data_IF_875226986115
#
_entry.id   IF_875226986115
#
_cell.length_a   1.000
_cell.length_b   1.000
_cell.length_c   1.000
_cell.angle_alpha   90.00
_cell.angle_beta   90.00
_cell.angle_gamma   90.00
#
_symmetry.space_group_name_H-M   'P 1'
#
loop_
_entity.id
_entity.type
_entity.pdbx_description
1 polymer ?
#
# COMPACT_ATOMS: atom_id res chain seq x y z
N UNK A 1 -55.77 -1.16 -3.18
CA UNK A 1 -55.49 -0.44 -3.10
C UNK A 1 -54.47 -0.24 -1.89
N UNK A 2 -54.05 -1.59 -1.39
CA UNK A 2 -52.65 -1.75 -0.74
C UNK A 2 -51.65 -2.46 -1.29
N UNK A 3 -51.70 -2.69 -2.66
CA UNK A 3 -50.56 -4.09 -3.11
C UNK A 3 -49.87 -2.98 -4.20
N UNK A 4 -50.32 -1.29 -4.80
CA UNK A 4 -49.61 -0.76 -5.70
C UNK A 4 -48.07 -0.17 -5.39
N UNK A 5 -47.83 -0.26 -3.54
CA UNK A 5 -46.95 0.77 -3.21
C UNK A 5 -45.58 -0.24 -2.71
N UNK A 6 -45.48 -1.86 -2.77
CA UNK A 6 -44.69 -2.67 -2.60
C UNK A 6 -43.94 -3.24 -3.75
N UNK A 7 -44.21 -2.78 -5.06
CA UNK A 7 -43.92 -2.87 -6.35
C UNK A 7 -42.24 -1.95 -6.62
N UNK A 8 -42.49 -0.49 -6.07
CA UNK A 8 -41.85 0.63 -6.52
C UNK A 8 -40.57 0.58 -5.42
N UNK A 9 -41.01 -0.31 -4.05
CA UNK A 9 -39.61 -0.11 -3.20
C UNK A 9 -38.31 -1.52 -3.56
N UNK A 10 -39.22 -2.83 -4.47
CA UNK A 10 -38.61 -3.82 -4.80
C UNK A 10 -38.05 -3.46 -5.72
N UNK A 11 -38.16 -2.81 -6.99
CA UNK A 11 -36.94 -2.34 -7.97
C UNK A 11 -35.88 -1.28 -7.47
N UNK A 12 -36.43 -0.18 -6.87
CA UNK A 12 -35.27 1.11 -6.43
C UNK A 12 -34.36 0.85 -5.89
N UNK A 13 -34.23 -0.32 -4.61
CA UNK A 13 -33.18 -0.64 -3.93
C UNK A 13 -32.01 -1.61 -4.82
N UNK A 14 -32.71 -2.93 -5.62
CA UNK A 14 -31.60 -3.59 -6.61
C UNK A 14 -30.89 -2.61 -7.74
N UNK A 15 -31.56 -1.44 -7.97
CA UNK A 15 -31.17 -0.47 -9.30
C UNK A 15 -29.76 0.44 -8.58
N UNK A 16 -30.25 1.42 -7.48
CA UNK A 16 -29.08 1.96 -6.63
C UNK A 16 -27.80 0.82 -6.16
N UNK A 17 -28.11 -0.18 -5.79
CA UNK A 17 -26.72 -1.48 -5.37
C UNK A 17 -26.22 -1.87 -6.57
N UNK A 18 -26.94 -2.10 -7.79
CA UNK A 18 -26.24 -2.28 -8.82
C UNK A 18 -25.57 -1.19 -9.62
N UNK A 19 -26.26 -0.16 -9.61
CA UNK A 19 -25.50 1.29 -10.31
C UNK A 19 -24.15 1.50 -9.10
N UNK A 20 -24.49 1.37 -7.55
CA UNK A 20 -23.16 2.06 -6.93
C UNK A 20 -21.99 0.77 -7.33
N UNK A 21 -22.12 -0.28 -7.38
CA UNK A 21 -21.17 -1.27 -7.77
C UNK A 21 -20.63 -0.98 -8.96
N UNK A 22 -21.45 -1.05 -9.88
CA UNK A 22 -20.64 -0.43 -11.60
C UNK A 22 -20.27 0.99 -10.88
N UNK A 23 -20.58 2.27 -10.32
CA UNK A 23 -19.55 3.42 -10.47
C UNK A 23 -18.25 3.26 -9.54
N UNK A 24 -18.41 2.07 -8.22
CA UNK A 24 -17.26 1.90 -7.51
C UNK A 24 -16.37 1.19 -8.12
N UNK A 25 -16.84 -0.35 -9.39
CA UNK A 25 -16.22 -0.63 -10.33
C UNK A 25 -15.34 0.12 -11.33
N UNK A 26 -16.09 0.78 -11.95
CA UNK A 26 -15.36 1.83 -12.63
C UNK A 26 -14.37 2.96 -12.00
N UNK A 27 -14.69 3.03 -11.22
CA UNK A 27 -13.56 4.04 -10.50
C UNK A 27 -12.63 3.51 -10.26
N UNK A 28 -12.66 1.67 -9.37
CA UNK A 28 -11.32 1.06 -9.04
C UNK A 28 -10.55 1.02 -10.39
N UNK A 29 -11.24 0.64 -11.71
CA UNK A 29 -10.58 0.54 -12.91
C UNK A 29 -9.95 1.71 -13.81
N UNK A 30 -10.35 2.87 -13.56
CA UNK A 30 -9.82 4.23 -14.23
C UNK A 30 -8.36 4.54 -12.84
N UNK A 31 -8.81 4.32 -11.15
CA UNK A 31 -7.63 3.99 -10.68
C UNK A 31 -6.79 2.88 -11.25
N UNK A 32 -7.07 1.44 -11.21
CA UNK A 32 -5.69 0.92 -11.82
C UNK A 32 -4.77 1.15 -12.87
N UNK A 33 -5.18 2.18 -13.69
CA UNK A 33 -4.37 3.13 -14.98
C UNK A 33 -2.92 4.27 -14.21
N UNK A 34 -4.43 4.95 -13.45
CA UNK A 34 -3.16 6.17 -12.42
C UNK A 34 -2.70 5.05 -12.00
N UNK A 35 -1.24 5.32 -11.76
CA UNK A 35 0.02 4.65 -10.10
C UNK A 35 -0.48 5.31 -9.06
N UNK A 36 0.14 5.28 -8.17
CA UNK A 36 -0.03 5.96 -6.92
C UNK A 36 0.24 7.21 -7.10
N UNK A 37 1.11 7.43 -8.22
CA UNK A 37 1.82 9.05 -7.84
C UNK A 37 3.33 9.33 -7.48
N UNK A 38 3.57 9.95 -7.21
CA UNK A 38 4.96 10.66 -6.92
C UNK A 38 5.39 9.41 -5.21
N UNK A 39 6.08 8.91 -5.43
CA UNK A 39 6.76 7.81 -4.16
C UNK A 39 8.33 8.20 -3.59
N UNK A 40 8.84 9.52 -4.36
CA UNK A 40 10.07 9.93 -4.12
C UNK A 40 10.52 10.03 -2.66
N UNK A 41 9.79 10.53 -2.11
CA UNK A 41 10.25 10.68 -0.62
C UNK A 41 10.13 9.52 0.08
N UNK A 42 9.32 8.14 -0.18
CA UNK A 42 9.39 6.74 0.73
C UNK A 42 10.66 6.22 -0.06
N UNK A 43 11.07 6.39 -1.39
CA UNK A 43 12.25 5.75 -2.16
C UNK A 43 13.64 6.71 -1.32
N UNK A 44 13.63 7.47 -1.07
CA UNK A 44 14.23 8.51 0.00
C UNK A 44 15.19 7.65 0.93
N UNK A 45 13.96 7.72 2.17
CA UNK A 45 13.81 7.22 3.10
C UNK A 45 14.60 5.76 3.53
N UNK A 46 13.95 4.80 2.28
CA UNK A 46 14.22 3.86 2.34
C UNK A 46 15.77 3.80 1.98
N UNK A 47 15.89 4.03 1.09
CA UNK A 47 17.78 4.52 0.43
C UNK A 47 18.54 4.37 1.72
N UNK A 48 18.24 5.35 2.83
CA UNK A 48 18.75 6.12 3.85
C UNK A 48 19.09 5.14 5.07
N UNK A 49 17.88 3.85 4.83
CA UNK A 49 17.56 2.42 5.67
C UNK A 49 18.69 1.32 5.38
N UNK A 50 18.80 1.70 3.53
CA UNK A 50 19.61 0.74 3.09
C UNK A 50 20.89 1.30 3.74
N UNK A 51 21.71 2.17 3.49
CA UNK A 51 23.44 2.67 3.82
C UNK A 51 23.07 3.01 5.78
N UNK A 52 22.70 2.73 6.20
CA UNK A 52 22.63 2.83 7.72
C UNK A 52 22.80 0.98 7.88
N UNK A 53 21.89 -0.07 7.18
CA UNK A 53 22.54 -1.47 7.48
C UNK A 53 23.25 -1.64 6.67
N UNK A 54 23.90 -1.11 5.47
CA UNK A 54 25.37 -1.48 5.30
C UNK A 54 26.06 -1.36 5.57
N UNK A 55 26.30 -0.24 6.90
CA UNK A 55 27.47 -0.15 7.64
C UNK A 55 27.63 -0.48 8.82
N UNK A 56 26.30 -1.54 8.79
CA UNK A 56 26.14 -2.22 9.95
C UNK A 56 25.33 -1.74 10.98
N UNK A 57 25.00 -0.45 11.23
CA UNK A 57 24.27 -0.01 11.88
C UNK A 57 22.39 -0.13 11.93
N UNK A 58 22.19 -1.28 12.03
CA UNK A 58 20.78 -2.27 11.88
C UNK A 58 19.64 -1.18 13.04
N UNK A 59 20.14 -1.07 13.89
CA UNK A 59 19.73 -0.10 15.44
C UNK A 59 19.44 1.10 14.83
N UNK A 60 20.21 2.08 13.77
CA UNK A 60 19.46 3.42 12.87
C UNK A 60 19.01 2.95 12.07
N UNK A 61 18.95 1.75 11.02
CA UNK A 61 18.36 1.51 10.22
C UNK A 61 16.63 1.18 10.49
N UNK A 62 16.64 0.79 11.82
CA UNK A 62 15.58 0.18 12.20
C UNK A 62 14.53 1.87 12.96
N UNK A 63 15.16 2.62 13.37
CA UNK A 63 14.85 3.99 13.56
C UNK A 63 14.38 5.05 12.30
N UNK A 64 15.15 4.64 11.28
CA UNK A 64 14.61 5.12 10.32
C UNK A 64 14.03 4.47 9.25
N UNK A 65 13.62 3.67 9.69
CA UNK A 65 12.41 2.74 9.05
C UNK A 65 11.18 3.07 9.61
N UNK A 66 11.06 3.38 10.86
CA UNK A 66 9.86 4.39 11.79
C UNK A 66 9.86 5.48 10.97
N UNK A 67 10.61 6.23 10.62
CA UNK A 67 9.77 7.66 9.83
C UNK A 67 9.46 7.24 9.06
N UNK A 68 9.86 6.25 7.88
CA UNK A 68 9.37 5.24 6.83
C UNK A 68 8.39 5.39 7.08
N UNK A 69 7.56 3.88 8.18
CA UNK A 69 6.01 3.86 8.28
C UNK A 69 5.63 5.01 8.54
N UNK A 70 5.96 6.23 9.47
CA UNK A 70 4.90 7.03 10.05
C UNK A 70 4.74 7.92 8.40
N UNK A 71 5.35 7.98 7.46
CA UNK A 71 5.19 8.59 6.25
C UNK A 71 4.36 7.93 5.46
N UNK A 72 4.18 6.46 5.70
CA UNK A 72 3.31 5.94 4.50
C UNK A 72 1.68 5.47 5.17
N UNK A 73 1.82 5.67 6.43
CA UNK A 73 0.59 5.91 7.06
C UNK A 73 -0.13 7.09 6.82
N UNK A 74 0.61 8.21 7.29
CA UNK A 74 0.55 9.55 6.99
C UNK A 74 -0.23 10.08 5.55
N UNK A 75 0.43 9.06 4.39
CA UNK A 75 -0.19 8.97 3.01
C UNK A 75 -1.41 7.95 2.75
N UNK A 76 -1.65 6.81 3.92
CA UNK A 76 -2.69 6.12 3.29
C UNK A 76 -3.86 6.31 2.66
N UNK A 77 -4.78 7.43 3.38
CA UNK A 77 -5.76 7.85 2.89
C UNK A 77 -5.85 8.92 1.63
N UNK A 78 -4.76 9.27 1.55
CA UNK A 78 -4.52 9.45 -0.22
C UNK A 78 -3.84 9.00 -0.69
N UNK A 79 -3.07 8.10 -0.83
CA UNK A 79 -2.84 6.90 -2.02
C UNK A 79 -3.67 5.62 -2.16
N UNK A 80 -4.09 4.94 -1.04
CA UNK A 80 -4.44 3.90 -1.26
C UNK A 80 -5.41 3.83 -2.00
N UNK A 81 -6.32 4.58 -2.50
CA UNK A 81 -7.68 4.84 -3.24
C UNK A 81 -7.33 4.99 -4.73
N UNK A 82 -5.93 5.46 -4.74
CA UNK A 82 -5.47 6.00 -6.18
C UNK A 82 -5.52 4.55 -7.11
N UNK A 83 -4.31 3.39 -6.17
CA UNK A 83 -4.14 2.10 -6.83
C UNK A 83 -4.41 1.25 -6.07
N UNK A 84 -5.51 -0.06 -5.38
CA UNK A 84 -5.43 -0.39 -4.28
C UNK A 84 -4.63 -1.66 -4.57
N UNK A 85 -4.45 -1.87 -5.92
CA UNK A 85 -3.25 -3.28 -6.22
C UNK A 85 -2.20 -2.92 -5.67
N UNK A 86 -1.72 -1.82 -6.24
CA UNK A 86 -0.23 -1.31 -6.25
C UNK A 86 0.35 -0.80 -4.84
N UNK A 87 -0.94 -0.27 -4.30
CA UNK A 87 -0.99 0.03 -2.74
C UNK A 87 -0.28 -1.38 -1.79
N UNK A 88 -0.90 -2.53 -1.96
CA UNK A 88 -1.05 -3.24 -1.48
C UNK A 88 0.16 -4.42 -1.61
N UNK A 89 0.96 -3.90 -3.06
CA UNK A 89 2.07 -4.39 -3.36
C UNK A 89 2.82 -4.15 -2.47
N UNK A 90 3.16 -2.70 -2.06
CA UNK A 90 4.13 -1.81 -1.40
C UNK A 90 3.79 -2.41 0.20
N UNK A 91 2.83 -2.28 0.65
CA UNK A 91 2.41 -2.89 2.01
C UNK A 91 2.92 -4.03 2.34
N UNK A 92 2.84 -4.96 1.13
CA UNK A 92 3.03 -6.31 1.85
C UNK A 92 4.28 -6.53 1.70
N UNK A 93 5.35 -5.53 0.51
CA UNK A 93 7.08 -5.47 1.09
C UNK A 93 7.31 -4.62 2.57
N UNK A 94 6.69 -3.47 2.69
CA UNK A 94 6.49 -3.08 4.02
C UNK A 94 6.30 -3.93 4.98
N UNK A 95 5.81 -4.80 5.38
CA UNK A 95 5.58 -5.98 6.27
C UNK A 95 6.76 -6.39 6.67
N UNK A 96 7.14 -7.33 5.24
CA UNK A 96 8.32 -8.27 5.16
C UNK A 96 9.60 -7.18 5.68
N UNK A 97 9.86 -6.30 5.07
CA UNK A 97 10.84 -5.30 6.08
C UNK A 97 11.23 -4.79 7.28
N UNK A 98 9.62 -4.53 7.90
CA UNK A 98 9.48 -4.31 9.10
C UNK A 98 9.69 -5.40 10.21
N UNK A 99 9.17 -6.83 9.65
CA UNK A 99 9.48 -7.80 10.32
C UNK A 99 10.54 -8.13 10.23
N UNK A 100 11.67 -7.97 9.24
CA UNK A 100 13.04 -8.62 9.34
C UNK A 100 13.77 -7.65 10.36
N UNK A 101 14.15 -6.16 9.63
CA UNK A 101 14.87 -5.58 10.85
C UNK A 101 14.87 -4.82 12.29
N UNK A 102 13.32 -5.36 12.55
CA UNK A 102 12.91 -5.26 14.08
C UNK A 102 12.81 -6.56 15.13
N UNK A 103 13.06 -7.81 14.06
CA UNK A 103 13.75 -9.21 14.96
C UNK A 103 14.36 -8.66 16.03
N UNK A 104 14.39 -9.51 17.06
CA UNK A 104 15.03 -9.18 18.43
C UNK A 104 16.87 -9.38 18.07
N UNK A 105 16.90 -10.64 17.19
CA UNK A 105 18.20 -10.76 16.76
C UNK A 105 18.11 -10.65 14.84
N UNK A 106 18.31 -9.63 14.61
CA UNK A 106 17.80 -9.52 12.84
C UNK A 106 18.91 -10.17 12.26
N UNK A 107 18.72 -10.81 11.38
CA UNK A 107 19.63 -11.57 10.45
C UNK A 107 19.89 -10.32 9.16
N UNK A 108 21.46 -9.78 9.18
CA UNK A 108 21.67 -8.70 8.39
C UNK A 108 21.55 -8.86 6.71
N UNK A 109 21.45 -10.42 6.45
CA UNK A 109 21.38 -10.45 5.14
C UNK A 109 19.99 -9.78 4.85
N UNK A 110 19.14 -11.31 5.76
CA UNK A 110 17.51 -11.40 5.16
C UNK A 110 17.18 -9.82 5.39
N UNK A 111 17.60 -8.82 6.11
CA UNK A 111 17.63 -7.27 6.00
C UNK A 111 17.63 -6.87 4.86
N UNK A 112 18.49 -6.89 4.36
CA UNK A 112 19.06 -6.71 3.03
C UNK A 112 18.26 -6.91 2.11
N UNK A 113 17.71 -8.13 1.89
CA UNK A 113 17.04 -9.06 0.86
C UNK A 113 15.51 -7.88 0.64
N UNK A 114 14.94 -8.27 2.10
CA UNK A 114 13.83 -7.67 2.31
C UNK A 114 13.74 -6.24 2.21
N UNK A 115 14.65 -4.90 1.94
CA UNK A 115 14.80 -4.03 1.86
C UNK A 115 15.14 -3.49 0.65
N UNK A 116 15.74 -4.24 -0.08
CA UNK A 116 15.87 -4.70 -2.14
C UNK A 116 14.60 -5.19 -2.67
N UNK A 117 14.06 -5.83 -2.05
CA UNK A 117 12.51 -5.85 -2.04
C UNK A 117 11.40 -5.14 -2.43
N UNK A 118 11.64 -4.37 -0.89
CA UNK A 118 10.45 -3.29 -0.60
C UNK A 118 10.99 -1.68 -1.29
N UNK A 119 12.34 -1.88 -1.99
CA UNK A 119 13.27 -0.70 -3.12
C UNK A 119 12.48 -0.86 -4.15
N UNK A 120 12.17 -2.23 -4.95
CA UNK A 120 12.34 -2.64 -6.21
C UNK A 120 10.81 -2.73 -6.34
N UNK A 121 9.43 -3.03 -5.26
CA UNK A 121 8.67 -2.78 -5.45
C UNK A 121 8.05 -0.90 -5.29
N UNK A 122 8.79 -0.48 -4.78
CA UNK A 122 8.62 1.39 -5.02
C UNK A 122 9.21 1.88 -5.91
N UNK A 123 9.97 1.39 -7.07
CA UNK A 123 10.66 1.27 -7.83
C UNK A 123 9.33 0.71 -9.06
N UNK A 124 8.64 -0.35 -9.02
CA UNK A 124 7.77 -0.91 -10.01
C UNK A 124 6.35 -1.55 -8.96
N UNK A 125 5.77 -0.21 -8.29
CA UNK A 125 4.31 -1.28 -7.71
C UNK A 125 3.59 -1.96 -8.56
N UNK A 126 3.60 -2.54 -9.63
CA UNK A 126 2.53 -2.48 -10.41
C UNK A 126 2.87 -4.54 -10.29
N UNK A 127 4.62 -4.68 -9.91
CA UNK A 127 4.46 -6.15 -9.59
C UNK A 127 5.00 -6.70 -8.05
N UNK A 128 4.42 -7.15 -8.15
CA UNK A 128 4.16 -8.32 -6.43
C UNK A 128 5.48 -8.36 -5.94
N UNK A 129 5.52 -7.96 -4.85
CA UNK A 129 7.02 -8.42 -3.92
C UNK A 129 7.46 -9.65 -3.84
#
# INVERSE_FOLDING_TARGET
MKQVFLAIVLIAVPVAMFSGYELYTANTAVAAERGLGDLSNFKAIIADVQALVDKGDIAGGARRITDYETAWDGAETAIRPLNQTQWGNIDSANDAAFSAIRKSKPDPAAVKDALATLMATLNDPSKAP
#
